data_IF_688520762969
#
_entry.id   IF_688520762969
#
_cell.length_a   1.000
_cell.length_b   1.000
_cell.length_c   1.000
_cell.angle_alpha   90.00
_cell.angle_beta   90.00
_cell.angle_gamma   90.00
#
_symmetry.space_group_name_H-M   'P 1'
#
loop_
_entity.id
_entity.type
_entity.pdbx_description
1 polymer ?
#
# COMPACT_ATOMS: atom_id res chain seq x y z
N UNK A 1 -3.33 -14.04 1.04
CA UNK A 1 -3.16 -13.58 2.72
C UNK A 1 -2.47 -12.12 1.85
N UNK A 2 -2.59 -11.74 3.32
CA UNK A 2 -2.65 -10.02 3.59
C UNK A 2 -0.75 -10.56 3.57
N UNK A 3 -0.20 -10.49 2.32
CA UNK A 3 1.58 -9.49 2.59
C UNK A 3 1.65 -8.74 3.78
N UNK A 4 2.88 -8.77 4.56
CA UNK A 4 2.44 -7.63 5.40
C UNK A 4 2.69 -6.38 5.24
N UNK A 5 2.10 -5.80 5.80
CA UNK A 5 1.35 -4.14 4.94
C UNK A 5 2.42 -3.17 4.38
N UNK A 6 4.11 -3.27 5.28
CA UNK A 6 4.89 -2.73 4.67
C UNK A 6 5.52 -3.06 3.58
N UNK A 7 5.35 -4.56 3.55
CA UNK A 7 5.87 -5.00 2.11
C UNK A 7 4.68 -4.84 0.76
N UNK A 8 3.37 -4.79 1.14
CA UNK A 8 2.79 -4.26 0.14
C UNK A 8 2.80 -2.96 0.06
N UNK A 9 2.81 -1.94 0.83
CA UNK A 9 3.71 -0.85 0.74
C UNK A 9 4.22 -0.37 -0.10
N UNK A 10 5.87 -0.84 -0.05
CA UNK A 10 7.14 -1.24 -0.35
C UNK A 10 6.46 -1.50 -1.95
N UNK A 11 6.30 -2.42 -2.62
CA UNK A 11 6.03 -2.89 -3.61
C UNK A 11 5.08 -1.54 -4.90
N UNK A 12 4.19 -1.37 -4.21
CA UNK A 12 3.35 -0.76 -4.78
C UNK A 12 3.79 0.72 -5.04
N UNK A 13 4.37 1.19 -3.69
CA UNK A 13 5.12 2.68 -4.07
C UNK A 13 6.46 2.80 -5.17
N UNK A 14 7.21 1.77 -5.38
CA UNK A 14 7.75 1.17 -6.27
C UNK A 14 7.54 1.32 -8.02
N UNK A 15 6.20 0.52 -7.85
CA UNK A 15 5.61 0.43 -9.60
C UNK A 15 4.87 1.72 -9.50
N UNK A 16 4.73 2.60 -8.47
CA UNK A 16 4.42 4.06 -8.73
C UNK A 16 5.45 5.19 -9.26
N UNK A 17 6.35 4.70 -9.58
CA UNK A 17 7.51 5.07 -9.61
C UNK A 17 8.19 6.12 -8.89
N UNK A 18 7.54 5.82 -7.18
CA UNK A 18 8.66 6.71 -6.23
C UNK A 18 9.89 6.31 -5.99
N UNK A 19 10.32 7.35 -5.63
CA UNK A 19 12.26 7.34 -6.04
C UNK A 19 12.47 6.34 -4.31
N UNK A 20 13.09 4.99 -4.70
CA UNK A 20 13.24 4.35 -3.41
C UNK A 20 14.15 4.77 -2.24
N UNK A 21 15.06 5.64 -2.73
CA UNK A 21 15.45 6.26 -1.22
C UNK A 21 14.64 6.52 -0.27
N UNK A 22 13.60 7.27 -0.63
CA UNK A 22 12.44 7.88 -0.42
C UNK A 22 11.81 6.41 0.63
N UNK A 23 11.58 5.69 -0.06
CA UNK A 23 10.38 4.52 0.28
C UNK A 23 11.37 4.03 1.54
N UNK A 24 12.66 3.80 1.20
CA UNK A 24 13.59 3.01 1.92
C UNK A 24 13.53 4.01 3.08
N UNK A 25 13.33 5.26 3.22
CA UNK A 25 13.51 6.02 4.34
C UNK A 25 12.65 6.09 5.31
N UNK A 26 11.00 5.98 4.87
CA UNK A 26 10.10 5.85 5.34
C UNK A 26 10.36 4.15 5.96
N UNK A 27 10.45 3.39 5.24
CA UNK A 27 10.79 1.87 6.06
C UNK A 27 11.76 1.42 7.04
N UNK A 28 12.57 3.32 7.53
CA UNK A 28 13.33 3.31 8.63
C UNK A 28 14.28 2.24 8.24
N UNK A 29 14.38 1.56 6.84
CA UNK A 29 16.00 1.09 6.36
C UNK A 29 17.06 1.35 6.43
N UNK A 30 18.43 0.87 6.50
CA UNK A 30 19.23 1.57 6.21
C UNK A 30 20.05 1.46 4.95
N UNK A 31 20.36 2.35 4.28
CA UNK A 31 20.79 2.31 2.93
C UNK A 31 22.20 2.04 3.02
N UNK A 32 22.30 0.83 2.59
CA UNK A 32 23.81 0.12 2.22
C UNK A 32 24.72 0.99 1.40
N UNK A 33 25.85 1.23 1.68
CA UNK A 33 27.51 1.08 0.66
C UNK A 33 27.58 2.46 0.94
N UNK A 34 28.35 3.29 -0.37
CA UNK A 34 28.99 4.18 -0.47
C UNK A 34 27.49 5.57 -0.70
N UNK A 35 26.59 4.59 -1.16
CA UNK A 35 25.43 5.40 -1.45
C UNK A 35 24.31 6.10 0.06
N UNK A 36 24.43 4.72 0.71
CA UNK A 36 23.95 5.34 2.21
C UNK A 36 24.88 6.54 3.12
N UNK A 37 26.24 6.66 3.12
CA UNK A 37 26.64 7.28 3.66
C UNK A 37 27.15 8.52 3.11
N UNK A 38 26.68 9.35 1.60
CA UNK A 38 26.59 10.30 1.10
C UNK A 38 25.17 10.74 1.31
N UNK A 39 24.07 9.98 0.98
CA UNK A 39 22.68 10.42 1.36
C UNK A 39 22.06 10.66 2.43
N UNK A 40 22.22 12.47 3.08
CA UNK A 40 21.90 12.76 3.75
C UNK A 40 20.39 13.54 4.16
N UNK A 41 20.29 13.17 3.13
CA UNK A 41 18.60 14.12 2.82
C UNK A 41 17.76 13.58 2.97
N UNK A 42 16.63 14.25 3.78
CA UNK A 42 15.59 13.62 4.55
C UNK A 42 14.52 13.34 4.06
N UNK A 43 14.44 14.31 2.70
CA UNK A 43 13.49 14.34 1.52
C UNK A 43 11.81 14.43 2.41
N UNK A 44 12.44 15.35 3.47
CA UNK A 44 10.63 15.20 3.81
C UNK A 44 9.55 15.55 2.97
N UNK A 45 9.60 16.70 2.33
CA UNK A 45 8.20 17.03 1.61
C UNK A 45 7.74 15.67 0.60
N UNK A 46 9.08 15.66 -0.51
CA UNK A 46 8.35 13.96 -1.17
C UNK A 46 7.75 12.90 -0.29
N UNK A 47 8.41 12.38 0.87
CA UNK A 47 8.07 11.74 1.20
C UNK A 47 6.79 12.03 2.11
N UNK A 48 6.19 13.16 2.81
CA UNK A 48 4.91 13.49 3.06
C UNK A 48 4.14 13.35 2.13
N UNK A 49 4.58 13.81 0.56
CA UNK A 49 3.25 13.77 -0.41
C UNK A 49 2.82 12.11 -0.82
N UNK A 50 4.43 11.44 -0.85
CA UNK A 50 4.18 9.94 -1.40
C UNK A 50 3.75 9.25 -0.12
N UNK A 51 3.43 9.41 1.53
CA UNK A 51 2.89 9.17 2.26
C UNK A 51 1.05 9.14 2.12
N UNK A 52 1.07 10.28 1.86
CA UNK A 52 -0.33 10.52 1.38
C UNK A 52 -1.02 10.07 0.57
N UNK A 53 -0.47 9.91 -0.60
CA UNK A 53 -1.01 9.15 -1.59
C UNK A 53 -0.86 7.75 -1.28
N UNK A 54 -0.04 7.01 -0.63
CA UNK A 54 -0.78 5.57 0.14
C UNK A 54 -1.76 5.55 0.76
N UNK A 55 -2.08 6.93 2.18
CA UNK A 55 -2.78 7.44 2.84
C UNK A 55 -4.87 6.96 2.22
N UNK A 56 -4.17 8.01 0.98
CA UNK A 56 -5.27 8.12 -0.32
C UNK A 56 -5.70 6.53 -0.25
N UNK A 57 -4.57 5.88 -1.54
CA UNK A 57 -4.90 4.51 -1.66
C UNK A 57 -5.73 3.58 -0.67
N UNK A 58 -5.43 3.67 0.97
CA UNK A 58 -5.40 2.44 1.38
C UNK A 58 -6.83 3.33 1.79
N UNK A 59 -7.47 4.64 2.03
CA UNK A 59 -9.16 4.97 2.35
C UNK A 59 -9.70 4.49 0.99
N UNK A 60 -9.35 4.81 -0.15
CA UNK A 60 -9.95 4.16 -1.06
C UNK A 60 -10.33 2.52 -0.90
N UNK A 61 -9.44 1.74 -0.55
CA UNK A 61 -9.58 0.32 -0.35
C UNK A 61 -11.22 -0.19 0.48
N UNK A 62 -10.75 0.51 1.50
CA UNK A 62 -11.67 0.85 3.03
C UNK A 62 -12.75 1.31 2.36
N UNK A 63 -12.96 2.20 1.14
CA UNK A 63 -14.13 2.77 1.35
C UNK A 63 -15.07 1.81 0.12
N UNK A 64 -14.31 0.91 -0.81
CA UNK A 64 -14.83 0.20 -1.79
C UNK A 64 -15.32 -1.14 -1.32
N UNK A 65 -14.65 -1.04 0.19
CA UNK A 65 -14.80 -2.39 1.19
C UNK A 65 -16.19 -2.32 1.94
N UNK A 66 -16.59 -1.13 1.89
CA UNK A 66 -17.84 -0.88 2.27
C UNK A 66 -18.94 -1.42 0.82
N UNK A 67 -18.83 -2.00 0.00
CA UNK A 67 -19.49 -2.21 -1.15
C UNK A 67 -20.27 -3.94 -0.82
N UNK A 68 -20.95 -3.47 0.47
CA UNK A 68 -21.75 -4.61 0.80
C UNK A 68 -22.95 -4.72 -0.21
N UNK A 69 -22.47 -6.03 -0.74
CA UNK A 69 -23.63 -6.09 -1.46
C UNK A 69 -24.37 -7.42 -0.41
N UNK A 70 -25.31 -6.83 -0.33
CA UNK A 70 -26.42 -7.51 0.78
C UNK A 70 -27.37 -8.14 -0.10
N UNK A 71 -26.78 -9.60 -0.46
CA UNK A 71 -27.38 -10.66 -1.76
C UNK A 71 -27.98 -11.19 -1.01
N UNK A 72 -29.28 -11.49 -1.19
CA UNK A 72 -30.27 -12.75 -0.51
C UNK A 72 -29.49 -13.95 -1.14
N UNK A 73 -28.41 -14.58 -0.25
CA UNK A 73 -28.38 -15.75 -0.57
C UNK A 73 -28.76 -16.69 0.35
N UNK A 74 -30.32 -16.56 0.12
CA UNK A 74 -31.39 -17.22 0.13
C UNK A 74 -32.05 -18.47 -0.80
N UNK A 75 -31.71 -19.86 -0.79
CA UNK A 75 -31.94 -20.66 -1.12
C UNK A 75 -33.37 -21.06 -2.04
N UNK A 76 -33.32 -21.48 -3.17
CA UNK A 76 -34.23 -23.14 -3.85
C UNK A 76 -33.85 -23.16 -4.91
N UNK A 77 -33.20 -24.19 -5.34
CA UNK A 77 -33.72 -25.22 -6.32
C UNK A 77 -34.17 -26.51 -6.07
N UNK A 78 -35.65 -26.32 -5.29
CA UNK A 78 -35.91 -28.26 -5.29
C UNK A 78 -35.98 -28.46 -7.10
N UNK A 79 -35.22 -29.99 -6.67
CA UNK A 79 -35.11 -31.15 -7.65
C UNK A 79 -36.66 -31.63 -7.73
N UNK A 80 -37.46 -31.52 -8.46
CA UNK A 80 -38.11 -32.32 -8.80
C UNK A 80 -38.07 -33.79 -9.22
N UNK A 81 -38.50 -34.50 -8.37
CA UNK A 81 -38.60 -35.83 -8.79
C UNK A 81 -38.52 -36.55 -10.36
#
# INVERSE_FOLDING_TARGET
VIHDFRRTASTLLHEQGYNSDWIEKYLAHKIGGVHGVYNRAEYLNQRREMLQSWADFVDAQIETGRKVIIGQFGKSYNVTV
#
